data_IF_526355695255
#
_entry.id   IF_526355695255
#
_cell.length_a   1.000
_cell.length_b   1.000
_cell.length_c   1.000
_cell.angle_alpha   90.00
_cell.angle_beta   90.00
_cell.angle_gamma   90.00
#
_symmetry.space_group_name_H-M   'P 1'
#
loop_
_entity.id
_entity.type
_entity.pdbx_description
1 polymer ?
#
# COMPACT_ATOMS: atom_id res chain seq x y z
N UNK A 1 -56.80 95.81 19.43
CA UNK A 1 -55.93 94.60 19.33
C UNK A 1 -55.75 93.75 20.04
N UNK A 2 -55.77 92.14 19.92
CA UNK A 2 -55.28 91.39 20.90
C UNK A 2 -54.88 90.34 20.11
N UNK A 3 -53.71 90.09 20.28
CA UNK A 3 -53.04 89.06 19.11
C UNK A 3 -53.04 87.47 19.90
N UNK A 4 -53.11 86.64 19.68
CA UNK A 4 -52.59 85.31 20.75
C UNK A 4 -51.98 84.66 20.29
N UNK A 5 -50.83 84.61 21.21
CA UNK A 5 -49.26 83.88 20.75
C UNK A 5 -49.69 82.28 20.77
N UNK A 6 -49.46 81.43 19.77
CA UNK A 6 -49.70 79.67 19.74
C UNK A 6 -47.78 79.74 19.85
N UNK A 7 -47.57 79.32 21.42
CA UNK A 7 -45.91 78.23 20.98
C UNK A 7 -46.18 76.70 20.01
N UNK A 8 -46.05 76.71 19.16
CA UNK A 8 -45.67 75.13 18.42
C UNK A 8 -44.57 74.88 18.93
N UNK A 9 -44.68 73.83 19.96
CA UNK A 9 -43.17 72.74 20.47
C UNK A 9 -43.45 71.70 19.35
N UNK A 10 -42.04 71.27 18.65
CA UNK A 10 -41.95 70.35 17.98
C UNK A 10 -41.93 68.82 18.77
N UNK A 11 -42.97 68.09 19.08
CA UNK A 11 -42.73 66.65 19.51
C UNK A 11 -41.42 66.10 18.75
N UNK A 12 -40.31 66.03 19.36
CA UNK A 12 -39.34 65.15 18.85
C UNK A 12 -39.24 63.90 19.27
N UNK A 13 -40.16 63.10 18.42
CA UNK A 13 -40.54 61.65 18.37
C UNK A 13 -38.77 60.72 18.21
N UNK A 14 -38.53 60.38 19.74
CA UNK A 14 -37.39 59.12 19.43
C UNK A 14 -37.72 57.73 18.84
N UNK A 15 -37.41 57.70 17.87
CA UNK A 15 -37.73 56.36 17.31
C UNK A 15 -36.25 55.22 17.44
N UNK A 16 -36.60 54.31 18.39
CA UNK A 16 -35.57 53.25 18.57
C UNK A 16 -35.92 51.99 17.56
N UNK A 17 -34.41 52.10 16.42
CA UNK A 17 -34.62 50.96 15.65
C UNK A 17 -34.03 49.82 15.99
N UNK A 18 -34.59 49.19 16.46
CA UNK A 18 -33.84 47.67 16.63
C UNK A 18 -33.66 46.65 15.32
N UNK A 19 -32.59 46.56 15.24
CA UNK A 19 -31.96 45.70 13.47
C UNK A 19 -32.20 44.38 14.18
N UNK A 20 -33.51 43.57 14.29
CA UNK A 20 -32.90 42.30 14.34
C UNK A 20 -32.29 41.51 13.16
N UNK A 21 -31.36 41.57 13.28
CA UNK A 21 -30.24 40.91 12.80
C UNK A 21 -30.10 39.34 13.36
N UNK A 22 -30.30 37.96 12.50
CA UNK A 22 -29.74 37.00 12.88
C UNK A 22 -28.59 36.77 13.09
N UNK A 23 -27.96 36.31 13.54
CA UNK A 23 -26.98 36.01 14.02
C UNK A 23 -26.32 35.02 12.83
N UNK A 24 -25.31 35.06 11.69
CA UNK A 24 -24.99 34.36 10.37
C UNK A 24 -24.37 33.35 11.20
N UNK A 25 -24.79 31.91 11.66
CA UNK A 25 -23.66 30.96 12.00
C UNK A 25 -22.69 30.30 11.07
N UNK A 26 -21.52 31.20 11.40
CA UNK A 26 -20.21 30.56 10.53
C UNK A 26 -19.82 29.27 11.22
N UNK A 27 -20.41 28.78 11.54
CA UNK A 27 -20.57 26.74 12.01
C UNK A 27 -20.50 26.49 10.51
N UNK A 28 -19.40 25.58 10.42
CA UNK A 28 -19.62 24.17 9.17
C UNK A 28 -21.09 23.45 8.88
N UNK A 29 -22.10 23.99 8.03
CA UNK A 29 -22.94 22.89 8.10
C UNK A 29 -23.05 21.80 9.27
N UNK A 30 -23.76 21.01 10.12
CA UNK A 30 -23.80 20.02 10.53
C UNK A 30 -23.69 18.57 9.64
N UNK A 31 -24.20 18.75 8.73
CA UNK A 31 -24.26 17.62 7.90
C UNK A 31 -22.67 17.71 7.07
N UNK A 32 -22.51 18.64 6.51
CA UNK A 32 -21.29 19.47 5.96
C UNK A 32 -20.30 18.37 6.52
N UNK A 33 -19.83 18.82 8.59
CA UNK A 33 -18.86 18.10 9.10
C UNK A 33 -19.17 17.01 9.26
N UNK A 34 -20.06 16.37 9.38
CA UNK A 34 -20.80 14.28 9.27
C UNK A 34 -19.94 13.94 8.33
N UNK A 35 -19.87 14.76 6.82
CA UNK A 35 -19.74 13.87 5.76
C UNK A 35 -18.10 14.07 5.65
N UNK A 36 -17.51 15.36 5.89
CA UNK A 36 -15.95 15.73 6.04
C UNK A 36 -15.10 14.46 6.63
N UNK A 37 -15.87 14.68 8.04
CA UNK A 37 -15.44 13.08 8.93
C UNK A 37 -15.48 11.65 8.36
N UNK A 38 -16.70 11.39 7.44
CA UNK A 38 -16.87 9.83 6.94
C UNK A 38 -15.71 10.13 5.70
N UNK A 39 -15.45 11.14 4.81
CA UNK A 39 -14.42 11.15 3.78
C UNK A 39 -12.85 10.70 4.39
N UNK A 40 -12.50 11.67 5.79
CA UNK A 40 -11.34 11.22 6.33
C UNK A 40 -11.23 9.78 6.92
N UNK A 41 -12.29 9.20 6.99
CA UNK A 41 -12.04 7.75 7.91
C UNK A 41 -12.27 7.12 6.77
N UNK A 42 -12.40 7.23 5.70
CA UNK A 42 -12.56 6.41 4.48
C UNK A 42 -11.09 6.47 3.70
N UNK A 43 -10.37 7.86 3.67
CA UNK A 43 -9.29 8.14 3.09
C UNK A 43 -8.49 7.41 4.28
N UNK A 44 -8.39 7.18 5.47
CA UNK A 44 -7.49 6.79 6.16
C UNK A 44 -7.25 5.02 6.38
N UNK A 45 -8.87 4.33 6.07
CA UNK A 45 -8.86 2.53 5.96
C UNK A 45 -8.08 3.02 4.72
N UNK A 46 -8.34 3.50 3.63
CA UNK A 46 -7.66 3.37 2.11
C UNK A 46 -6.51 3.00 2.20
N UNK A 47 -5.42 4.25 2.79
CA UNK A 47 -4.22 4.36 3.01
C UNK A 47 -3.74 3.21 3.94
N UNK A 48 -4.58 2.78 4.94
CA UNK A 48 -3.91 1.86 5.88
C UNK A 48 -4.06 0.40 4.89
N UNK A 49 -4.79 0.34 4.32
CA UNK A 49 -5.19 -0.97 3.07
C UNK A 49 -3.88 -0.92 2.30
N UNK A 50 -3.97 0.12 1.26
CA UNK A 50 -2.76 0.63 0.62
C UNK A 50 -1.34 0.01 1.17
N UNK A 51 -0.84 0.86 2.75
CA UNK A 51 0.00 0.64 3.07
C UNK A 51 -0.22 -1.31 3.34
N UNK A 52 -0.58 -1.72 3.77
CA UNK A 52 -0.79 -3.19 4.48
C UNK A 52 -0.25 -3.96 3.04
N UNK A 53 -0.86 -3.57 1.59
CA UNK A 53 -0.76 -4.36 0.40
C UNK A 53 0.66 -3.87 0.05
N UNK A 54 1.38 -2.70 0.09
CA UNK A 54 2.66 -2.55 0.08
C UNK A 54 3.56 -3.22 0.51
N UNK A 55 2.97 -3.29 2.20
CA UNK A 55 4.26 -4.30 3.02
C UNK A 55 4.33 -5.97 2.86
N UNK A 56 2.94 -6.11 1.99
CA UNK A 56 2.91 -7.64 1.44
C UNK A 56 3.33 -7.98 0.16
N UNK A 57 3.75 -7.26 -0.88
CA UNK A 57 4.13 -6.92 -1.71
C UNK A 57 5.57 -7.25 -1.71
N UNK A 58 6.17 -6.37 -0.54
CA UNK A 58 8.09 -6.26 -0.39
C UNK A 58 8.10 -8.14 -0.03
N UNK A 59 7.38 -8.98 -0.01
CA UNK A 59 7.50 -10.15 0.36
C UNK A 59 7.56 -11.26 -0.76
N UNK A 60 8.84 -11.80 -0.58
CA UNK A 60 9.05 -12.41 -2.08
C UNK A 60 10.70 -13.24 -2.09
N UNK A 61 10.86 -13.21 -3.08
CA UNK A 61 11.99 -13.73 -3.94
C UNK A 61 12.36 -12.82 -5.11
N UNK A 62 13.68 -12.44 -5.42
CA UNK A 62 14.17 -12.26 -6.45
C UNK A 62 14.51 -13.41 -6.93
N UNK A 63 14.65 -13.27 -8.23
CA UNK A 63 14.92 -14.91 -8.84
C UNK A 63 15.79 -13.66 -10.25
N UNK A 64 17.23 -14.40 -10.07
CA UNK A 64 18.12 -14.66 -11.15
C UNK A 64 18.87 -15.37 -12.53
N UNK A 65 18.95 -15.04 -12.81
CA UNK A 65 19.17 -16.26 -14.23
C UNK A 65 20.71 -16.26 -14.55
N UNK A 66 21.62 -16.66 -14.55
CA UNK A 66 22.88 -16.62 -14.90
C UNK A 66 23.27 -16.47 -16.41
N UNK A 67 23.65 -15.35 -17.12
CA UNK A 67 23.52 -14.98 -18.73
C UNK A 67 24.77 -14.26 -18.64
N UNK A 68 25.49 -14.93 -19.87
CA UNK A 68 26.49 -14.08 -20.58
C UNK A 68 28.15 -13.72 -18.86
N UNK A 69 28.05 -14.69 -17.93
CA UNK A 69 28.83 -14.27 -17.17
C UNK A 69 28.68 -13.90 -15.64
N UNK A 70 26.69 -13.36 -15.85
CA UNK A 70 26.47 -12.47 -15.09
C UNK A 70 24.97 -12.97 -14.65
N UNK A 71 24.66 -12.48 -13.18
CA UNK A 71 22.95 -12.79 -12.72
C UNK A 71 22.66 -11.52 -13.00
N UNK A 72 21.87 -12.02 -14.08
CA UNK A 72 20.39 -10.98 -14.39
C UNK A 72 18.66 -11.10 -13.77
N UNK A 73 18.21 -10.20 -13.30
CA UNK A 73 17.35 -10.27 -12.48
C UNK A 73 16.14 -10.48 -13.61
N UNK A 74 15.64 -11.92 -13.31
CA UNK A 74 14.74 -12.37 -14.28
C UNK A 74 13.13 -11.55 -13.54
N UNK A 75 13.06 -11.39 -12.27
CA UNK A 75 11.72 -11.34 -11.75
C UNK A 75 11.57 -11.23 -10.29
N UNK A 76 10.25 -10.87 -9.99
CA UNK A 76 10.18 -10.86 -8.44
C UNK A 76 8.66 -11.76 -8.44
N UNK A 77 9.02 -12.52 -7.24
CA UNK A 77 8.06 -13.54 -6.97
C UNK A 77 7.19 -13.39 -5.27
N UNK A 78 6.14 -13.47 -5.29
CA UNK A 78 5.89 -13.27 -3.80
C UNK A 78 5.15 -14.89 -3.39
N UNK A 79 5.98 -15.20 -2.06
CA UNK A 79 6.03 -16.19 -1.55
C UNK A 79 5.41 -16.10 -0.84
N UNK A 80 4.40 -17.05 -0.17
CA UNK A 80 3.18 -17.66 0.90
C UNK A 80 4.15 -18.61 1.66
N UNK A 81 4.38 -18.33 2.98
CA UNK A 81 5.12 -19.02 3.61
C UNK A 81 4.23 -20.26 4.15
N UNK A 82 2.80 -20.78 3.64
CA UNK A 82 2.12 -21.50 4.05
C UNK A 82 2.56 -22.75 2.78
N UNK A 83 2.56 -22.39 1.66
CA UNK A 83 3.23 -23.43 0.51
C UNK A 83 4.16 -22.41 -0.06
N UNK A 84 5.51 -22.55 0.12
CA UNK A 84 6.89 -21.82 -0.38
C UNK A 84 7.09 -22.57 -1.61
N UNK A 85 6.15 -22.06 -2.34
CA UNK A 85 6.65 -22.27 -4.24
C UNK A 85 6.97 -21.11 -4.54
N UNK A 86 8.46 -21.41 -5.20
CA UNK A 86 8.80 -20.76 -6.55
C UNK A 86 8.21 -21.22 -8.00
N UNK A 87 7.81 -20.34 -8.41
CA UNK A 87 7.90 -21.05 -10.02
C UNK A 87 7.98 -20.22 -11.00
N UNK A 88 8.99 -20.99 -11.71
CA UNK A 88 10.12 -20.48 -12.77
C UNK A 88 9.26 -20.58 -14.59
N UNK A 89 8.00 -21.45 -14.59
CA UNK A 89 7.64 -21.56 -15.80
C UNK A 89 6.64 -19.72 -16.16
N UNK A 90 6.41 -18.84 -15.00
CA UNK A 90 6.19 -17.63 -15.34
C UNK A 90 8.04 -16.32 -15.51
N UNK A 91 8.70 -17.19 -15.83
CA UNK A 91 9.72 -16.73 -16.74
C UNK A 91 10.41 -17.30 -17.75
N UNK A 92 9.29 -18.18 -18.02
CA UNK A 92 10.03 -19.16 -19.19
C UNK A 92 11.16 -18.83 -20.22
N UNK A 93 10.44 -17.37 -20.99
CA UNK A 93 10.57 -16.54 -22.10
C UNK A 93 11.96 -15.69 -21.68
N UNK A 94 12.67 -15.63 -20.23
CA UNK A 94 13.75 -14.97 -20.38
C UNK A 94 14.29 -15.85 -19.36
N UNK A 95 14.67 -16.83 -19.84
CA UNK A 95 15.58 -18.29 -19.12
C UNK A 95 16.75 -18.27 -20.03
N UNK A 96 17.93 -18.16 -19.57
CA UNK A 96 18.94 -18.61 -20.89
C UNK A 96 19.60 -19.63 -19.98
N UNK A 97 19.69 -19.55 -18.78
CA UNK A 97 20.40 -20.70 -18.45
C UNK A 97 19.99 -21.70 -17.30
N UNK A 98 20.53 -22.59 -17.46
CA UNK A 98 20.02 -23.48 -16.13
C UNK A 98 20.73 -23.19 -15.04
N UNK A 99 21.33 -22.40 -14.57
CA UNK A 99 21.91 -21.74 -13.21
C UNK A 99 20.88 -20.40 -12.60
N UNK A 100 20.30 -20.51 -11.68
CA UNK A 100 19.43 -19.45 -11.05
C UNK A 100 20.44 -19.23 -9.57
N UNK A 101 20.16 -18.17 -9.38
CA UNK A 101 20.31 -17.37 -8.10
C UNK A 101 18.82 -16.95 -7.33
N UNK A 102 18.59 -17.13 -6.29
CA UNK A 102 17.15 -16.73 -5.42
C UNK A 102 18.02 -15.45 -4.33
N UNK A 103 17.17 -14.69 -4.50
CA UNK A 103 17.56 -13.94 -3.26
C UNK A 103 16.02 -13.52 -2.32
N UNK A 104 15.76 -14.13 -1.25
CA UNK A 104 14.78 -13.90 0.00
C UNK A 104 14.92 -13.25 0.36
N UNK A 105 13.66 -12.23 0.57
CA UNK A 105 13.35 -10.96 1.04
C UNK A 105 13.88 -11.28 2.60
N UNK A 106 14.03 -10.42 4.09
CA UNK A 106 14.45 -10.85 5.09
C UNK A 106 13.22 -11.33 6.29
N UNK A 107 12.07 -10.80 5.42
CA UNK A 107 10.84 -11.16 6.17
C UNK A 107 10.44 -12.65 5.83
N UNK A 108 10.67 -12.84 4.75
CA UNK A 108 10.52 -13.76 3.79
C UNK A 108 11.42 -15.10 4.46
N UNK A 109 12.64 -14.85 4.51
CA UNK A 109 13.77 -15.75 5.07
C UNK A 109 13.38 -16.22 6.66
N UNK A 110 13.02 -14.99 7.01
CA UNK A 110 12.76 -15.60 8.67
C UNK A 110 11.34 -16.16 8.85
N UNK A 111 10.33 -16.16 7.82
CA UNK A 111 9.35 -17.31 7.74
C UNK A 111 9.38 -18.42 7.61
N UNK A 112 10.57 -18.86 6.28
CA UNK A 112 10.66 -19.77 6.25
C UNK A 112 11.77 -20.81 6.16
N UNK A 113 12.49 -20.15 7.34
CA UNK A 113 13.67 -20.84 8.14
C UNK A 113 13.23 -22.01 8.92
N UNK A 114 14.16 -23.16 8.06
CA UNK A 114 13.95 -24.66 8.61
C UNK A 114 12.59 -25.09 8.08
N UNK A 115 12.70 -24.50 7.26
CA UNK A 115 11.14 -25.18 5.98
C UNK A 115 11.78 -25.32 4.63
N UNK A 116 11.33 -26.14 4.10
CA UNK A 116 11.72 -26.27 1.90
C UNK A 116 10.93 -25.66 1.51
N UNK A 117 11.71 -24.84 0.33
CA UNK A 117 11.04 -24.01 -0.43
C UNK A 117 10.85 -25.37 -1.68
N UNK A 118 9.69 -25.48 -2.18
CA UNK A 118 9.82 -26.10 -3.74
C UNK A 118 10.00 -25.10 -4.80
N UNK A 119 11.29 -25.51 -6.01
CA UNK A 119 11.14 -24.67 -6.87
C UNK A 119 10.54 -25.37 -8.33
N UNK A 120 9.93 -24.86 -8.98
CA UNK A 120 9.52 -25.69 -9.83
C UNK A 120 9.34 -25.10 -11.35
N UNK A 121 10.18 -26.02 -12.14
CA UNK A 121 10.50 -25.95 -13.75
C UNK A 121 10.07 -26.82 -14.46
N UNK A 122 8.91 -26.33 -15.71
CA UNK A 122 8.21 -27.74 -16.06
C UNK A 122 7.83 -28.31 -15.64
N UNK A 123 8.07 -29.82 -15.57
CA UNK A 123 7.48 -31.25 -15.13
C UNK A 123 8.28 -31.24 -13.69
N UNK A 124 9.39 -30.40 -13.10
CA UNK A 124 10.67 -30.75 -12.29
C UNK A 124 10.58 -29.76 -10.92
N UNK A 125 10.00 -30.76 -9.97
CA UNK A 125 10.18 -29.43 -8.66
C UNK A 125 10.98 -29.94 -7.50
N UNK A 126 12.15 -29.14 -7.57
CA UNK A 126 13.26 -29.46 -6.57
C UNK A 126 13.12 -28.63 -4.78
N UNK A 127 13.39 -29.34 -4.05
CA UNK A 127 13.20 -28.75 -2.54
C UNK A 127 14.16 -28.58 -1.95
N UNK A 128 14.27 -27.43 -1.52
CA UNK A 128 15.54 -26.39 -1.18
C UNK A 128 15.41 -26.22 0.75
N UNK A 129 16.03 -26.60 1.48
CA UNK A 129 15.81 -26.34 2.60
C UNK A 129 16.38 -24.69 3.20
N UNK A 130 15.84 -23.93 3.94
CA UNK A 130 16.26 -22.16 4.22
C UNK A 130 17.03 -22.95 5.34
N UNK A 131 18.26 -22.85 5.46
CA UNK A 131 19.27 -22.85 7.09
C UNK A 131 19.00 -21.58 7.52
N UNK A 132 18.74 -20.65 6.98
CA UNK A 132 19.61 -19.17 7.43
C UNK A 132 18.39 -18.41 7.99
N UNK A 133 18.98 -17.66 9.19
CA UNK A 133 17.00 -17.19 9.87
C UNK A 133 17.17 -15.24 9.73
N UNK A 134 18.56 -14.76 9.40
CA UNK A 134 18.86 -13.77 9.80
C UNK A 134 19.03 -12.96 8.13
N UNK A 135 19.12 -12.15 8.03
CA UNK A 135 19.18 -11.28 6.89
C UNK A 135 18.24 -11.59 5.66
N UNK A 136 18.79 -11.51 4.42
CA UNK A 136 18.22 -11.92 2.61
C UNK A 136 19.26 -13.18 2.70
N UNK A 137 18.05 -13.93 2.60
CA UNK A 137 18.79 -15.74 2.56
C UNK A 137 19.06 -15.64 0.70
N UNK A 138 20.63 -16.21 0.20
CA UNK A 138 20.57 -15.92 -1.49
C UNK A 138 20.83 -17.94 -1.10
N UNK A 139 20.52 -18.39 -1.98
CA UNK A 139 20.84 -19.76 -2.40
C UNK A 139 20.71 -20.01 -4.10
N UNK A 140 21.71 -20.20 -4.66
CA UNK A 140 22.29 -21.24 -5.98
C UNK A 140 21.23 -22.51 -6.23
N UNK A 141 20.88 -22.83 -7.13
CA UNK A 141 20.51 -23.72 -8.26
C UNK A 141 20.77 -23.79 -9.29
N UNK A 142 21.41 -25.14 -9.68
CA UNK A 142 21.74 -25.42 -11.16
C UNK A 142 20.40 -26.23 -11.24
N UNK A 143 19.74 -26.42 -12.52
CA UNK A 143 18.86 -27.51 -13.04
C UNK A 143 19.47 -28.35 -14.23
N UNK A 144 20.62 -28.06 -14.55
CA UNK A 144 21.25 -28.33 -15.87
C UNK A 144 21.10 -30.35 -15.52
N UNK A 145 21.48 -30.65 -14.40
CA UNK A 145 21.63 -32.47 -14.40
C UNK A 145 20.51 -33.07 -14.18
N UNK A 146 19.11 -32.17 -14.46
CA UNK A 146 17.52 -32.98 -14.98
C UNK A 146 17.26 -33.01 -15.88
N UNK A 147 18.06 -31.84 -16.77
CA UNK A 147 17.72 -31.86 -17.99
C UNK A 147 18.18 -32.53 -19.18
N UNK A 148 19.50 -33.39 -18.79
CA UNK A 148 20.31 -34.18 -19.29
C UNK A 148 20.07 -35.48 -18.73
N UNK A 149 18.97 -35.45 -18.37
CA UNK A 149 17.99 -37.21 -18.27
C UNK A 149 16.98 -37.58 -19.43
N UNK A 150 17.63 -37.35 -20.51
CA UNK A 150 16.97 -37.71 -21.63
C UNK A 150 17.62 -39.11 -22.31
#
# INVERSE_FOLDING_TARGET
>A
YKGNVTKTVANTADFTVTYAGTLIDEGMPTILKVITGFILVLLIICAIALLLLYLKSRRGTYVYNFIDKEYICIGHQSINPKKPVIDLNDFEDMIQSNVFQFILDKKTTSALFGRNINVTYKDVTIKHLVNEKKGEYRFELNLGGVLDAE
#
